data_IF_820739284253
#
_entry.id   IF_820739284253
#
_cell.length_a   1.000
_cell.length_b   1.000
_cell.length_c   1.000
_cell.angle_alpha   90.00
_cell.angle_beta   90.00
_cell.angle_gamma   90.00
#
_symmetry.space_group_name_H-M   'P 1'
#
loop_
_entity.id
_entity.type
_entity.pdbx_description
1 polymer ?
#
# COMPACT_ATOMS: atom_id res chain seq x y z
N UNK A 1 -8.30 -25.52 3.35
CA UNK A 1 -7.04 -26.33 1.93
C UNK A 1 -6.52 -25.40 2.03
N UNK A 2 -5.11 -25.93 1.52
CA UNK A 2 -3.76 -24.53 0.94
C UNK A 2 -4.48 -24.19 -0.46
N UNK A 3 -4.94 -23.08 -0.91
CA UNK A 3 -5.21 -22.97 -2.15
C UNK A 3 -4.27 -22.90 -2.90
N UNK A 4 -3.58 -23.41 -4.57
CA UNK A 4 -2.75 -23.12 -4.76
C UNK A 4 -2.49 -21.75 -5.53
N UNK A 5 -1.97 -20.60 -5.22
CA UNK A 5 -1.92 -19.17 -6.01
C UNK A 5 -0.72 -19.09 -7.07
N UNK A 6 -0.32 -19.13 -7.97
CA UNK A 6 0.10 -18.74 -9.01
C UNK A 6 0.33 -17.35 -9.63
N UNK A 7 1.47 -16.41 -8.72
CA UNK A 7 2.14 -15.62 -9.36
C UNK A 7 2.11 -15.27 -10.94
N UNK A 8 1.65 -14.40 -11.39
CA UNK A 8 1.68 -14.20 -12.91
C UNK A 8 1.73 -12.35 -12.91
N UNK A 9 2.66 -12.43 -14.50
CA UNK A 9 2.77 -10.57 -14.67
C UNK A 9 1.65 -9.75 -15.10
N UNK A 10 1.83 -8.83 -14.74
CA UNK A 10 0.40 -8.03 -15.71
C UNK A 10 0.01 -6.65 -14.70
N UNK A 11 0.47 -6.79 -13.75
CA UNK A 11 -0.22 -5.98 -12.45
C UNK A 11 -1.63 -5.63 -12.49
N UNK A 12 -2.23 -4.48 -12.74
CA UNK A 12 -3.67 -4.22 -12.60
C UNK A 12 -4.53 -4.65 -13.77
N UNK A 13 -3.24 -4.92 -14.58
CA UNK A 13 -4.07 -5.86 -16.10
C UNK A 13 -3.75 -7.42 -16.32
N UNK A 14 -3.65 -8.06 -15.63
CA UNK A 14 -3.64 -9.09 -15.22
C UNK A 14 -4.69 -10.47 -15.17
N UNK A 15 -6.13 -9.18 -14.28
CA UNK A 15 -7.13 -9.66 -14.65
C UNK A 15 -7.79 -9.34 -15.87
N UNK A 16 -8.83 -10.40 -16.49
CA UNK A 16 -9.56 -10.52 -17.58
C UNK A 16 -10.41 -8.55 -17.75
N UNK A 17 -10.25 -8.27 -18.82
CA UNK A 17 -10.86 -7.17 -19.85
C UNK A 17 -10.13 -5.61 -18.57
N UNK A 18 -9.27 -5.54 -17.91
CA UNK A 18 -8.86 -4.51 -17.62
C UNK A 18 -7.63 -4.12 -19.32
N UNK A 19 -7.44 -2.62 -19.23
CA UNK A 19 -6.21 -2.16 -19.84
C UNK A 19 -5.92 -0.90 -18.91
N UNK A 20 -4.48 -0.52 -19.09
CA UNK A 20 -4.10 0.59 -18.57
C UNK A 20 -3.20 1.45 -19.85
N UNK A 21 -2.91 2.69 -19.10
CA UNK A 21 -1.69 3.23 -19.73
C UNK A 21 -1.34 4.73 -19.02
N UNK A 22 -0.17 4.86 -18.98
CA UNK A 22 0.57 6.22 -18.61
C UNK A 22 1.13 7.37 -19.46
N UNK A 23 1.08 8.16 -19.06
CA UNK A 23 2.13 9.27 -19.76
C UNK A 23 2.64 10.61 -18.72
N UNK A 24 3.51 11.13 -20.03
CA UNK A 24 3.75 12.82 -19.14
C UNK A 24 3.02 13.63 -19.69
N UNK A 25 1.74 14.39 -19.03
CA UNK A 25 1.21 15.05 -19.69
C UNK A 25 1.66 16.64 -19.31
N UNK A 26 2.80 16.76 -18.42
CA UNK A 26 3.31 17.75 -18.12
C UNK A 26 3.39 18.75 -17.08
N UNK A 27 2.55 17.99 -15.77
CA UNK A 27 2.70 17.99 -14.50
C UNK A 27 4.47 17.75 -13.87
N UNK A 28 4.96 16.84 -14.63
CA UNK A 28 6.43 16.51 -14.20
C UNK A 28 7.25 17.53 -15.55
N UNK A 29 7.93 18.16 -14.84
CA UNK A 29 9.00 18.89 -15.70
C UNK A 29 10.03 17.63 -16.49
N UNK A 30 10.60 16.64 -16.03
CA UNK A 30 11.00 15.69 -16.76
C UNK A 30 10.39 14.76 -17.79
N UNK A 31 10.30 14.84 -18.57
CA UNK A 31 9.96 14.61 -19.68
C UNK A 31 10.13 12.88 -19.71
N UNK A 32 10.89 12.60 -18.89
CA UNK A 32 11.00 10.96 -19.04
C UNK A 32 10.01 10.39 -18.14
N UNK A 33 9.59 10.95 -16.99
CA UNK A 33 8.59 10.22 -16.33
C UNK A 33 7.29 10.84 -16.44
N UNK A 34 6.53 9.56 -16.31
CA UNK A 34 4.94 9.72 -16.46
C UNK A 34 4.45 10.52 -15.20
N UNK A 35 3.39 11.25 -15.42
CA UNK A 35 2.55 11.69 -14.22
C UNK A 35 1.06 11.98 -14.57
N UNK A 36 0.77 11.24 -15.67
CA UNK A 36 -0.74 10.76 -15.90
C UNK A 36 -0.86 9.27 -15.87
N UNK A 37 -2.06 8.35 -15.29
CA UNK A 37 -2.89 7.18 -15.25
C UNK A 37 -3.43 7.07 -15.76
N UNK A 38 -4.43 5.98 -16.12
CA UNK A 38 -5.64 5.59 -16.79
C UNK A 38 -5.67 3.98 -16.87
N UNK A 39 -6.60 3.68 -15.76
CA UNK A 39 -6.96 1.92 -15.83
C UNK A 39 -8.17 2.36 -16.20
N UNK A 40 -8.41 1.23 -16.88
CA UNK A 40 -10.25 1.22 -17.84
C UNK A 40 -10.74 -0.56 -17.44
N UNK A 41 -11.68 -0.71 -17.23
CA UNK A 41 -12.29 -1.87 -17.34
C UNK A 41 -13.30 -2.21 -18.65
N UNK A 42 -13.41 -3.07 -19.12
CA UNK A 42 -14.41 -3.16 -20.35
C UNK A 42 -15.84 -3.45 -20.05
N UNK A 43 -16.12 -4.02 -18.53
CA UNK A 43 -17.36 -4.12 -18.03
C UNK A 43 -16.88 -3.18 -16.70
N UNK A 44 -18.82 -2.85 -15.99
CA UNK A 44 -18.90 -2.15 -15.29
C UNK A 44 -18.61 -3.21 -14.23
N UNK A 45 -17.76 -2.50 -13.09
CA UNK A 45 -17.38 -3.43 -11.89
C UNK A 45 -18.44 -3.26 -11.02
N UNK A 46 -18.14 -3.91 -10.00
CA UNK A 46 -18.12 -3.48 -8.59
C UNK A 46 -16.97 -3.13 -7.77
N UNK A 47 -17.01 -2.20 -6.63
CA UNK A 47 -15.36 -1.61 -6.58
C UNK A 47 -16.02 -1.21 -4.59
N UNK A 48 -14.83 -1.33 -4.32
CA UNK A 48 -14.67 -0.93 -2.98
C UNK A 48 -13.38 -0.23 -2.60
N UNK A 49 -13.67 0.59 -1.44
CA UNK A 49 -12.34 1.20 -1.07
C UNK A 49 -12.42 1.69 -0.07
N UNK A 50 -10.68 1.80 0.63
CA UNK A 50 -10.83 2.00 1.99
C UNK A 50 -9.84 3.55 1.83
N UNK A 51 -9.51 4.59 2.91
CA UNK A 51 -9.32 5.44 2.66
C UNK A 51 -8.66 6.49 3.95
N UNK A 52 -7.49 7.60 4.06
CA UNK A 52 -6.73 7.90 5.29
C UNK A 52 -7.70 8.25 6.27
N UNK A 53 -7.43 8.08 7.31
CA UNK A 53 -8.35 9.04 8.37
C UNK A 53 -7.08 10.01 8.64
N UNK A 54 -6.34 10.95 8.18
CA UNK A 54 -6.51 12.13 8.37
C UNK A 54 -7.21 13.20 7.89
N UNK A 55 -7.07 14.16 9.09
CA UNK A 55 -8.73 14.82 9.11
C UNK A 55 -8.08 16.05 7.99
N UNK A 56 -7.29 16.16 7.29
CA UNK A 56 -6.88 17.22 6.44
C UNK A 56 -7.33 15.89 4.95
N UNK A 57 -8.14 15.84 3.95
CA UNK A 57 -8.38 14.95 3.30
C UNK A 57 -7.92 15.35 1.36
N UNK A 58 -7.60 14.60 0.96
CA UNK A 58 -7.16 15.43 -0.62
C UNK A 58 -8.34 15.40 -1.12
N UNK A 59 -8.90 16.54 -2.36
CA UNK A 59 -10.09 16.12 -2.84
C UNK A 59 -10.86 15.24 -3.42
N UNK A 60 -9.40 14.73 -4.38
CA UNK A 60 -9.92 13.51 -4.88
C UNK A 60 -10.12 12.21 -3.96
N UNK A 61 -10.14 12.30 -2.78
CA UNK A 61 -10.88 11.15 -2.01
C UNK A 61 -12.15 12.23 -1.65
N UNK A 62 -12.75 12.97 -1.20
CA UNK A 62 -14.01 13.59 -1.65
C UNK A 62 -14.70 13.34 -2.61
N UNK A 63 -14.56 13.19 -3.67
CA UNK A 63 -14.74 13.75 -5.13
C UNK A 63 -15.42 11.94 -5.25
N UNK A 64 -14.21 11.14 -5.16
CA UNK A 64 -14.42 9.61 -5.30
C UNK A 64 -15.00 9.26 -4.41
N UNK A 65 -15.21 9.48 -3.13
CA UNK A 65 -16.52 8.76 -2.46
C UNK A 65 -18.10 9.17 -2.56
N UNK A 66 -18.19 10.67 -2.97
CA UNK A 66 -19.23 11.20 -3.86
C UNK A 66 -19.82 9.92 -5.16
N UNK A 67 -19.11 10.09 -6.02
CA UNK A 67 -18.54 8.81 -6.75
C UNK A 67 -19.40 7.54 -6.81
N UNK A 68 -18.37 6.63 -5.74
CA UNK A 68 -19.05 5.65 -5.73
C UNK A 68 -20.41 5.36 -4.71
N UNK A 69 -20.79 6.28 -3.56
CA UNK A 69 -22.03 6.55 -3.05
C UNK A 69 -22.98 6.61 -4.57
N UNK A 70 -22.78 7.39 -5.08
CA UNK A 70 -24.13 7.50 -6.34
C UNK A 70 -24.24 6.45 -6.99
N UNK A 71 -23.36 5.73 -7.19
CA UNK A 71 -23.76 4.77 -8.36
C UNK A 71 -23.85 2.90 -7.72
N UNK A 72 -24.15 3.22 -5.91
CA UNK A 72 -24.00 2.25 -5.45
C UNK A 72 -22.88 1.17 -5.27
N UNK A 73 -21.69 1.74 -5.53
CA UNK A 73 -20.47 1.07 -5.16
C UNK A 73 -19.75 0.66 -6.77
N UNK A 74 -20.23 1.55 -7.87
CA UNK A 74 -19.86 0.97 -9.15
C UNK A 74 -18.97 1.66 -9.84
N UNK A 75 -17.84 1.28 -11.15
CA UNK A 75 -16.47 1.87 -11.26
C UNK A 75 -16.29 1.48 -12.83
N UNK A 76 -15.71 2.49 -13.44
CA UNK A 76 -15.30 1.09 -14.45
C UNK A 76 -13.96 1.90 -14.86
N UNK A 77 -13.45 3.03 -14.29
CA UNK A 77 -12.13 3.44 -14.45
C UNK A 77 -11.79 4.31 -13.28
N UNK A 78 -10.37 4.42 -13.15
CA UNK A 78 -8.88 4.70 -12.36
C UNK A 78 -8.93 6.32 -12.95
N UNK A 79 -8.58 7.29 -12.81
CA UNK A 79 -7.68 8.20 -13.26
C UNK A 79 -7.30 9.12 -12.03
N UNK A 80 -5.52 8.92 -12.42
CA UNK A 80 -4.80 9.22 -11.18
C UNK A 80 -3.31 10.06 -11.77
N UNK A 81 -3.38 11.36 -11.41
CA UNK A 81 -2.42 12.36 -11.55
C UNK A 81 -1.25 12.14 -10.40
N UNK A 82 0.17 12.35 -10.58
CA UNK A 82 1.19 12.61 -9.91
C UNK A 82 1.94 13.89 -9.74
N UNK A 83 2.91 14.25 -8.82
CA UNK A 83 3.17 15.54 -8.84
C UNK A 83 2.54 16.70 -7.81
N UNK A 84 1.43 16.58 -8.06
CA UNK A 84 0.19 17.45 -7.17
C UNK A 84 -0.75 16.03 -6.36
N UNK A 85 -0.87 16.74 -5.10
CA UNK A 85 -2.07 16.35 -4.57
C UNK A 85 -3.01 16.28 -4.59
N UNK A 86 -3.31 17.79 -5.13
CA UNK A 86 -4.81 18.27 -4.98
C UNK A 86 -5.52 18.64 -3.36
N UNK A 87 -4.60 18.78 -2.70
CA UNK A 87 -4.81 18.74 -1.15
C UNK A 87 -4.77 20.38 -0.72
N UNK A 88 -5.54 20.51 0.24
CA UNK A 88 -5.49 22.30 0.54
C UNK A 88 -6.05 23.58 -0.42
N UNK A 89 -6.80 22.71 -1.73
CA UNK A 89 -7.34 24.12 -2.48
C UNK A 89 -8.39 24.45 -2.64
N UNK A 90 -8.79 25.45 -2.60
CA UNK A 90 -10.14 26.01 -2.59
C UNK A 90 -10.75 25.47 -4.07
N UNK A 91 -10.32 25.16 -4.82
CA UNK A 91 -10.85 24.79 -6.02
C UNK A 91 -10.92 22.66 -6.40
N UNK A 92 -10.16 22.30 -5.20
CA UNK A 92 -9.42 20.90 -5.59
C UNK A 92 -10.55 20.17 -6.07
N UNK A 93 -12.03 20.30 -5.43
CA UNK A 93 -12.79 19.16 -5.59
C UNK A 93 -13.45 19.49 -7.00
N UNK A 94 -13.68 20.93 -7.72
CA UNK A 94 -13.72 21.49 -8.90
C UNK A 94 -12.88 20.56 -9.95
N UNK A 95 -11.76 20.52 -9.88
CA UNK A 95 -10.30 20.27 -10.23
C UNK A 95 -10.30 18.43 -10.23
N UNK A 96 -10.58 17.66 -9.67
CA UNK A 96 -10.79 16.43 -9.23
C UNK A 96 -11.92 15.76 -10.29
N UNK A 97 -13.24 17.17 -10.07
CA UNK A 97 -14.20 16.63 -10.76
C UNK A 97 -13.87 16.28 -12.42
N UNK A 98 -13.25 17.88 -12.89
CA UNK A 98 -13.29 17.79 -14.07
C UNK A 98 -12.03 16.53 -14.57
N UNK A 99 -11.12 16.33 -13.86
CA UNK A 99 -9.97 14.90 -14.60
C UNK A 99 -11.51 13.88 -14.14
N UNK A 100 -12.56 13.01 -13.53
CA UNK A 100 -13.60 12.35 -13.68
C UNK A 100 -13.89 12.42 -15.16
N UNK A 101 -14.36 14.01 -15.01
CA UNK A 101 -15.34 14.26 -16.78
C UNK A 101 -14.40 14.38 -17.76
N UNK A 102 -13.42 14.40 -17.86
CA UNK A 102 -12.49 14.31 -18.88
C UNK A 102 -12.23 13.01 -18.97
N UNK A 103 -11.95 12.30 -18.47
CA UNK A 103 -11.98 10.45 -18.46
C UNK A 103 -13.03 10.14 -19.32
N UNK A 104 -14.23 10.22 -18.30
CA UNK A 104 -15.20 9.69 -18.79
C UNK A 104 -15.95 9.89 -19.95
N UNK A 105 -15.78 11.78 -20.73
CA UNK A 105 -15.80 11.91 -21.85
C UNK A 105 -15.11 10.95 -23.11
N UNK A 106 -13.77 10.71 -22.66
CA UNK A 106 -12.85 10.11 -23.90
C UNK A 106 -13.71 8.58 -23.47
N UNK A 107 -13.98 8.10 -22.60
CA UNK A 107 -14.15 6.14 -22.50
C UNK A 107 -15.15 6.12 -22.84
N UNK A 108 -16.22 7.16 -23.37
CA UNK A 108 -17.52 7.00 -23.35
C UNK A 108 -18.92 6.64 -21.99
N UNK A 109 -18.43 6.89 -20.93
CA UNK A 109 -19.24 6.49 -19.28
C UNK A 109 -19.41 7.89 -18.78
N UNK A 110 -20.24 7.78 -17.94
CA UNK A 110 -20.48 8.66 -16.37
C UNK A 110 -19.30 9.11 -15.94
N UNK A 111 -19.20 10.52 -15.69
CA UNK A 111 -18.05 10.59 -14.86
C UNK A 111 -18.03 10.29 -13.16
N UNK A 112 -19.30 9.62 -12.97
CA UNK A 112 -19.49 9.10 -11.95
C UNK A 112 -19.14 7.99 -11.65
N UNK A 113 -18.71 6.94 -12.51
CA UNK A 113 -18.35 5.34 -12.90
C UNK A 113 -16.72 5.46 -12.73
N UNK A 114 -15.95 6.56 -12.55
CA UNK A 114 -14.51 7.29 -12.38
C UNK A 114 -14.02 7.64 -11.07
N UNK A 115 -13.10 6.84 -10.89
CA UNK A 115 -12.59 6.98 -9.46
C UNK A 115 -11.33 7.63 -9.71
N UNK A 116 -10.97 8.96 -9.02
CA UNK A 116 -9.81 9.88 -8.83
C UNK A 116 -8.97 9.66 -7.97
N UNK A 117 -7.70 9.84 -8.04
CA UNK A 117 -6.69 10.13 -7.15
C UNK A 117 -5.74 10.93 -7.25
N UNK A 118 -4.78 11.79 -6.73
CA UNK A 118 -3.86 12.28 -7.28
C UNK A 118 -2.82 12.49 -5.64
N UNK A 119 -1.29 12.47 -6.31
CA UNK A 119 -0.25 12.26 -5.12
C UNK A 119 0.74 13.12 -5.58
N UNK A 120 1.47 13.43 -4.53
CA UNK A 120 2.37 14.92 -5.20
C UNK A 120 2.25 16.11 -3.70
N UNK A 121 2.73 17.33 -4.42
CA UNK A 121 2.76 18.40 -3.40
C UNK A 121 1.10 18.98 -2.90
N UNK A 122 1.54 19.40 -1.65
CA UNK A 122 0.12 19.63 -0.93
C UNK A 122 0.21 21.08 -0.78
N UNK A 123 -1.15 21.77 -1.33
CA UNK A 123 -1.27 23.57 -1.19
C UNK A 123 -0.87 24.18 -2.68
N UNK A 124 -0.25 23.43 -3.22
CA UNK A 124 -0.05 24.03 -4.75
C UNK A 124 -1.40 23.63 -5.63
N UNK A 125 -2.53 24.50 -6.52
CA UNK A 125 -3.08 24.61 -7.28
C UNK A 125 -3.04 23.50 -8.30
N UNK A 126 -3.53 22.81 -8.51
CA UNK A 126 -3.66 21.89 -9.86
C UNK A 126 -4.18 22.12 -11.34
N UNK A 127 -3.08 22.86 -11.91
CA UNK A 127 -3.11 22.91 -13.08
C UNK A 127 -4.18 21.56 -14.26
N UNK A 128 -5.24 21.84 -14.50
CA UNK A 128 -5.89 21.38 -15.30
C UNK A 128 -6.07 20.92 -16.95
N UNK A 129 -5.09 22.28 -17.43
CA UNK A 129 -4.83 22.12 -18.95
C UNK A 129 -3.97 21.17 -19.32
N UNK A 130 -2.85 20.50 -18.55
CA UNK A 130 -1.75 19.30 -19.59
C UNK A 130 -2.39 18.12 -19.20
N UNK A 131 -3.62 17.81 -18.04
CA UNK A 131 -4.48 16.70 -17.97
C UNK A 131 -5.49 17.17 -19.04
N UNK A 132 -6.34 17.15 -19.77
CA UNK A 132 -7.45 17.79 -20.98
C UNK A 132 -6.60 17.58 -22.00
N UNK A 133 -5.46 18.55 -22.07
CA UNK A 133 -4.89 18.22 -23.34
C UNK A 133 -4.21 17.21 -23.77
N UNK A 134 -4.08 16.14 -23.14
CA UNK A 134 -3.38 14.69 -22.88
C UNK A 134 -3.92 13.94 -22.62
N UNK A 135 -5.53 13.41 -22.09
CA UNK A 135 -6.25 13.10 -21.78
C UNK A 135 -7.22 11.89 -22.91
N UNK A 136 -7.20 12.54 -24.35
CA UNK A 136 -7.65 11.68 -25.29
C UNK A 136 -6.20 10.71 -25.58
N UNK A 137 -4.77 10.96 -25.56
CA UNK A 137 -3.44 10.22 -25.96
C UNK A 137 -3.91 9.31 -25.16
N UNK A 138 -3.87 9.38 -23.57
CA UNK A 138 -3.82 8.68 -22.79
C UNK A 138 -4.67 7.44 -23.11
N UNK A 139 -6.13 8.05 -22.79
CA UNK A 139 -7.30 6.75 -23.44
C UNK A 139 -7.47 5.99 -24.96
N UNK A 140 -6.56 6.51 -25.70
CA UNK A 140 -6.31 5.83 -26.76
C UNK A 140 -5.16 4.78 -26.53
N UNK A 141 -4.29 4.97 -25.56
CA UNK A 141 -2.80 3.97 -25.51
C UNK A 141 -3.57 3.26 -24.33
N UNK A 142 -4.83 2.59 -24.28
CA UNK A 142 -5.11 2.02 -22.97
C UNK A 142 -5.07 0.72 -23.49
N UNK A 143 -4.12 -0.38 -23.03
CA UNK A 143 -3.55 -1.63 -23.25
C UNK A 143 -3.43 -2.40 -22.26
N UNK A 144 -3.20 -3.79 -22.20
CA UNK A 144 -3.27 -4.93 -21.08
C UNK A 144 -1.49 -4.60 -20.72
N UNK A 145 -0.73 -4.54 -22.10
CA UNK A 145 0.97 -4.50 -21.99
C UNK A 145 1.11 -3.07 -21.53
N UNK A 146 0.16 -2.02 -21.25
CA UNK A 146 1.14 -0.86 -20.10
C UNK A 146 0.62 -0.42 -18.89
N UNK A 147 0.51 -1.68 -18.11
CA UNK A 147 0.16 -1.79 -16.75
C UNK A 147 1.41 -1.13 -15.89
N UNK A 148 2.67 -1.48 -16.68
CA UNK A 148 3.91 -0.92 -16.17
C UNK A 148 3.84 0.55 -16.51
N UNK A 149 3.13 1.25 -17.80
CA UNK A 149 3.24 2.95 -17.82
C UNK A 149 2.78 3.31 -16.85
N UNK A 150 1.18 2.48 -16.32
CA UNK A 150 0.37 3.08 -15.48
C UNK A 150 0.87 3.12 -13.73
N UNK A 151 1.91 2.22 -13.85
CA UNK A 151 2.47 2.18 -11.90
C UNK A 151 3.69 2.85 -12.33
N UNK A 152 4.28 3.44 -13.36
CA UNK A 152 5.51 4.24 -13.51
C UNK A 152 4.84 5.52 -12.78
N UNK A 153 3.45 6.09 -13.66
CA UNK A 153 2.99 7.36 -13.77
C UNK A 153 2.36 7.96 -12.40
N UNK A 154 2.39 6.99 -11.36
CA UNK A 154 1.65 7.67 -10.46
C UNK A 154 2.93 7.45 -8.91
N UNK A 155 4.22 7.20 -9.44
CA UNK A 155 5.38 7.22 -8.91
C UNK A 155 5.60 8.59 -8.60
N UNK A 156 6.06 8.81 -7.00
CA UNK A 156 6.54 10.41 -6.91
C UNK A 156 8.28 10.45 -6.75
N UNK A 157 8.61 9.52 -4.76
CA UNK A 157 10.11 9.61 -4.91
C UNK A 157 10.50 8.38 -4.71
N UNK A 158 9.29 7.28 -5.15
CA UNK A 158 9.46 5.46 -5.23
C UNK A 158 10.88 5.59 -6.47
N UNK A 159 11.80 4.89 -6.39
CA UNK A 159 12.99 4.49 -6.64
C UNK A 159 12.28 3.44 -7.96
N UNK A 160 11.03 2.23 -8.05
CA UNK A 160 10.88 1.44 -9.14
C UNK A 160 8.97 1.48 -9.02
N UNK A 161 8.58 1.01 -9.73
CA UNK A 161 7.49 0.56 -10.05
C UNK A 161 6.88 -0.85 -9.35
N UNK A 162 5.68 -0.63 -8.25
CA UNK A 162 5.54 -1.63 -7.43
C UNK A 162 4.39 -2.36 -8.27
N UNK A 163 4.48 -3.51 -8.72
CA UNK A 163 2.62 -4.62 -9.28
C UNK A 163 3.03 -5.60 -8.97
N UNK A 164 1.81 -6.45 -8.49
CA UNK A 164 2.15 -7.44 -8.50
C UNK A 164 0.69 -8.56 -8.99
N UNK A 165 0.57 -9.46 -9.31
CA UNK A 165 -0.82 -10.32 -9.45
C UNK A 165 -0.47 -12.04 -9.17
N UNK A 166 -1.23 -12.54 -8.90
CA UNK A 166 -1.90 -13.77 -8.52
C UNK A 166 -3.14 -14.57 -9.07
N UNK A 167 -2.96 -15.50 -10.16
CA UNK A 167 -4.39 -16.33 -10.16
C UNK A 167 -4.34 -17.75 -9.11
N UNK A 168 -5.47 -17.91 -9.28
CA UNK A 168 -6.33 -18.96 -8.47
C UNK A 168 -7.92 -19.80 -8.75
N UNK A 169 -7.95 -20.36 -8.54
CA UNK A 169 -9.04 -21.27 -9.01
C UNK A 169 -10.37 -21.17 -8.35
N UNK A 170 -11.61 -20.82 -8.54
CA UNK A 170 -12.74 -20.69 -8.00
C UNK A 170 -13.79 -21.17 -9.15
N UNK A 171 -14.51 -22.39 -8.62
CA UNK A 171 -15.83 -22.64 -9.13
C UNK A 171 -15.21 -23.26 -10.60
N UNK A 172 -13.43 -23.95 -10.80
CA UNK A 172 -13.16 -24.81 -11.63
C UNK A 172 -12.89 -23.37 -12.71
N UNK A 173 -13.33 -22.06 -12.61
CA UNK A 173 -12.47 -20.80 -13.69
C UNK A 173 -11.10 -20.25 -12.93
N UNK A 174 -10.48 -20.47 -13.60
CA UNK A 174 -9.33 -19.11 -13.61
C UNK A 174 -9.92 -17.96 -13.10
N UNK A 175 -9.34 -17.17 -12.14
CA UNK A 175 -9.47 -16.18 -11.06
C UNK A 175 -8.27 -15.63 -11.46
N UNK A 176 -7.88 -13.75 -11.21
CA UNK A 176 -6.98 -13.32 -10.90
C UNK A 176 -7.15 -11.66 -10.39
N UNK A 177 -6.54 -11.37 -8.82
CA UNK A 177 -6.43 -10.66 -8.66
C UNK A 177 -4.93 -9.93 -9.03
N UNK A 178 -5.19 -8.65 -9.45
CA UNK A 178 -3.61 -7.62 -9.66
C UNK A 178 -3.34 -6.70 -8.93
N UNK A 179 -2.12 -6.05 -8.81
CA UNK A 179 -2.13 -4.52 -7.93
C UNK A 179 -0.97 -3.88 -8.46
N UNK A 180 -1.47 -2.46 -8.05
CA UNK A 180 -0.03 -1.73 -8.35
C UNK A 180 -0.14 -0.35 -7.56
N UNK A 181 0.62 -0.19 -6.31
CA UNK A 181 1.08 0.63 -5.27
C UNK A 181 2.04 1.58 -5.66
N UNK A 182 1.95 2.71 -5.10
CA UNK A 182 3.13 4.05 -4.96
C UNK A 182 2.96 4.44 -3.18
N UNK A 183 4.30 5.02 -3.52
CA UNK A 183 4.97 5.36 -2.05
C UNK A 183 6.39 5.02 -1.66
N UNK A 184 7.32 6.04 -1.22
CA UNK A 184 8.14 6.16 -0.63
C UNK A 184 8.39 6.73 0.43
N UNK A 185 7.76 7.89 1.12
CA UNK A 185 7.37 8.79 1.97
C UNK A 185 6.36 9.15 2.34
N UNK A 186 6.44 9.85 3.47
CA UNK A 186 4.92 9.78 4.42
C UNK A 186 3.66 8.99 4.55
N UNK A 187 4.38 7.61 4.78
CA UNK A 187 4.18 6.55 5.18
C UNK A 187 4.20 6.00 6.45
N UNK A 188 2.61 6.22 6.82
CA UNK A 188 2.16 5.80 8.60
C UNK A 188 0.67 5.29 8.71
N UNK A 189 0.43 4.65 8.05
CA UNK A 189 -1.20 4.54 7.72
C UNK A 189 -2.33 3.85 8.77
N UNK A 190 -3.33 5.14 8.97
CA UNK A 190 -4.82 4.11 9.98
C UNK A 190 -5.23 4.08 8.99
N UNK A 191 -5.63 3.09 8.48
CA UNK A 191 -7.13 2.83 7.69
C UNK A 191 -6.63 3.06 6.28
N UNK A 192 -5.79 3.39 5.48
CA UNK A 192 -5.26 3.36 4.24
C UNK A 192 -3.85 4.26 4.01
N UNK A 193 -3.01 3.30 3.53
CA UNK A 193 -1.59 4.12 3.15
C UNK A 193 -1.02 4.01 1.78
N UNK A 194 -0.83 5.23 0.92
CA UNK A 194 0.08 5.33 -0.40
C UNK A 194 -1.32 5.29 -1.21
N UNK A 195 -1.19 5.33 -2.84
CA UNK A 195 -2.39 5.08 -3.37
C UNK A 195 -2.00 3.34 -3.87
N UNK A 196 -3.44 2.76 -3.77
CA UNK A 196 -3.07 1.33 -4.54
C UNK A 196 -4.25 1.00 -4.89
N UNK A 197 -4.55 0.41 -6.57
CA UNK A 197 -5.22 0.24 -7.22
C UNK A 197 -5.28 -1.23 -7.47
N UNK A 198 -6.27 -1.99 -7.17
CA UNK A 198 -6.69 -3.33 -7.63
C UNK A 198 -7.30 -3.66 -7.87
N UNK A 199 -7.43 -4.61 -9.13
CA UNK A 199 -8.34 -5.36 -9.84
C UNK A 199 -8.39 -6.44 -9.79
N UNK A 200 -9.80 -7.50 -10.16
CA UNK A 200 -9.73 -8.39 -10.28
C UNK A 200 -11.50 -9.10 -11.20
N UNK A 201 -11.22 -10.00 -11.85
CA UNK A 201 -12.04 -10.63 -12.92
C UNK A 201 -13.14 -11.20 -12.27
N UNK A 202 -12.94 -11.53 -10.97
CA UNK A 202 -14.01 -12.52 -9.99
C UNK A 202 -14.97 -11.83 -9.76
N UNK A 203 -16.48 -12.30 -10.06
CA UNK A 203 -17.86 -11.89 -9.87
C UNK A 203 -17.84 -11.97 -8.45
N UNK A 204 -18.26 -10.79 -7.78
CA UNK A 204 -18.36 -10.90 -6.44
C UNK A 204 -19.03 -9.18 -5.89
N UNK A 205 -19.42 -8.93 -5.36
CA UNK A 205 -20.61 -8.17 -4.23
C UNK A 205 -19.68 -6.79 -3.69
N UNK A 206 -20.33 -5.91 -3.95
CA UNK A 206 -19.28 -5.15 -3.27
C UNK A 206 -19.20 -4.62 -1.41
N UNK A 207 -20.22 -5.49 -1.00
CA UNK A 207 -20.06 -6.21 0.29
C UNK A 207 -18.90 -6.50 0.81
N UNK A 208 -18.99 -7.52 0.48
CA UNK A 208 -17.98 -8.78 0.32
C UNK A 208 -16.72 -8.21 0.01
N UNK A 209 -16.45 -7.10 -1.36
CA UNK A 209 -15.13 -7.02 -1.15
C UNK A 209 -14.72 -5.94 -0.31
N UNK A 210 -15.61 -4.91 -0.14
CA UNK A 210 -15.71 -4.09 1.15
C UNK A 210 -15.16 -4.71 2.65
N UNK A 211 -15.13 -5.74 3.04
CA UNK A 211 -15.42 -6.95 4.38
C UNK A 211 -13.95 -7.06 3.94
N UNK A 212 -13.35 -7.83 2.74
CA UNK A 212 -12.34 -8.25 2.75
C UNK A 212 -10.99 -7.47 2.61
N UNK A 213 -11.59 -6.50 1.94
CA UNK A 213 -10.68 -5.31 1.78
C UNK A 213 -10.15 -4.77 3.33
N UNK A 214 -10.92 -4.47 4.23
CA UNK A 214 -11.37 -3.88 5.10
C UNK A 214 -10.63 -4.41 6.53
N UNK A 215 -10.59 -6.09 6.55
CA UNK A 215 -10.21 -7.22 7.42
C UNK A 215 -8.86 -6.79 6.80
N UNK A 216 -8.40 -7.26 5.62
CA UNK A 216 -6.71 -7.25 4.81
C UNK A 216 -6.11 -5.55 5.32
N UNK A 217 -6.46 -4.94 5.06
CA UNK A 217 -5.31 -3.44 5.45
C UNK A 217 -5.27 -3.67 6.54
N UNK A 218 -6.16 -3.86 7.59
CA UNK A 218 -5.60 -3.92 9.01
C UNK A 218 -4.24 -5.00 9.40
N UNK A 219 -4.05 -6.03 8.67
CA UNK A 219 -3.17 -6.32 8.62
C UNK A 219 -1.45 -6.68 7.64
N UNK A 220 -2.03 -5.91 6.90
CA UNK A 220 -0.23 -5.30 5.71
C UNK A 220 -0.43 -3.69 6.02
N UNK A 221 -1.38 -3.24 5.19
CA UNK A 221 -0.58 -1.51 5.03
C UNK A 221 -0.77 -0.64 6.18
N UNK A 222 -2.06 -1.40 6.99
CA UNK A 222 -1.85 -0.86 8.53
C UNK A 222 -0.66 -1.03 9.32
N UNK A 223 0.19 -1.58 8.77
CA UNK A 223 1.42 -2.25 9.85
C UNK A 223 2.13 -2.32 9.32
N UNK A 224 2.59 -0.75 8.35
CA UNK A 224 3.57 -0.47 7.45
C UNK A 224 3.96 0.80 8.48
N UNK A 225 4.81 1.47 8.22
CA UNK A 225 5.65 2.39 8.34
C UNK A 225 7.09 2.99 7.88
N UNK A 226 7.30 4.13 6.96
CA UNK A 226 8.21 4.82 7.02
C UNK A 226 8.91 5.59 8.02
N UNK A 227 8.31 6.50 8.30
CA UNK A 227 8.18 8.08 8.90
C UNK A 227 7.62 8.80 9.74
N UNK A 228 6.22 7.79 10.48
CA UNK A 228 5.65 8.04 11.48
C UNK A 228 4.50 8.94 10.70
N UNK A 229 4.60 9.51 9.24
CA UNK A 229 3.54 10.62 9.07
C UNK A 229 2.24 9.59 8.13
N UNK A 230 1.60 10.01 8.47
CA UNK A 230 -0.38 9.53 7.38
C UNK A 230 -0.44 10.66 6.62
N UNK A 231 -0.67 10.15 5.46
CA UNK A 231 -0.93 11.13 4.28
C UNK A 231 -2.15 11.84 4.71
N UNK A 232 -2.43 12.74 3.61
CA UNK A 232 -3.94 13.32 3.31
C UNK A 232 -4.97 12.83 1.99
N UNK A 233 -3.70 11.63 1.17
CA UNK A 233 -4.36 11.04 0.03
C UNK A 233 -4.57 9.70 0.27
N UNK A 234 -3.79 9.09 1.13
CA UNK A 234 -3.98 7.35 0.87
C UNK A 234 -5.26 7.17 0.29
N UNK A 235 -5.24 6.07 -0.36
CA UNK A 235 -6.59 5.08 -0.92
C UNK A 235 -6.19 3.34 -1.33
N UNK A 236 -6.73 2.65 -0.98
CA UNK A 236 -6.57 1.07 -1.60
C UNK A 236 -8.28 1.30 -2.34
N UNK A 237 -8.30 1.34 -3.66
CA UNK A 237 -9.65 0.89 -4.48
C UNK A 237 -9.05 -0.72 -5.22
N UNK A 238 -10.84 -1.06 -5.37
CA UNK A 238 -10.38 -2.33 -5.45
C UNK A 238 -11.86 -2.63 -6.67
N UNK A 239 -11.37 -2.98 -7.80
CA UNK A 239 -12.23 -3.33 -9.13
C UNK A 239 -12.62 -4.56 -9.44
N UNK A 240 -14.03 -4.94 -9.42
CA UNK A 240 -13.86 -6.47 -9.94
C UNK A 240 -15.18 -6.54 -10.47
N UNK A 241 -14.75 -6.83 -12.08
CA UNK A 241 -15.92 -6.70 -13.57
C UNK A 241 -16.17 -7.92 -13.50
N UNK A 242 -16.22 -9.02 -12.98
CA UNK A 242 -16.71 -10.84 -13.03
C UNK A 242 -16.56 -11.73 -14.27
N UNK A 243 -15.33 -10.90 -14.85
CA UNK A 243 -15.22 -11.67 -16.54
C UNK A 243 -14.76 -13.23 -16.55
N UNK A 244 -14.21 -13.27 -15.00
CA UNK A 244 -13.74 -14.74 -14.71
C UNK A 244 -15.18 -15.91 -14.81
N UNK A 245 -16.10 -15.02 -14.73
CA UNK A 245 -17.39 -16.21 -15.07
C UNK A 245 -17.28 -16.98 -13.65
N UNK A 246 -17.27 -17.31 -12.64
CA UNK A 246 -17.40 -17.75 -11.15
C UNK A 246 -18.89 -17.89 -10.63
N UNK A 247 -19.26 -18.53 -9.95
CA UNK A 247 -20.19 -18.46 -9.30
C UNK A 247 -20.50 -16.87 -8.42
N UNK A 248 -21.38 -16.32 -8.72
CA UNK A 248 -20.89 -14.61 -7.53
C UNK A 248 -21.18 -14.72 -6.51
N UNK A 249 -20.15 -14.44 -5.67
CA UNK A 249 -19.66 -14.27 -4.27
C UNK A 249 -20.41 -13.33 -3.79
N UNK A 250 -21.59 -14.02 -2.83
CA UNK A 250 -22.33 -12.51 -2.08
C UNK A 250 -22.69 -12.78 -0.53
N UNK A 251 -21.91 -14.16 0.06
CA UNK A 251 -21.73 -14.41 1.38
C UNK A 251 -20.06 -14.69 1.82
N UNK A 252 -20.19 -14.92 2.88
CA UNK A 252 -19.02 -15.69 3.27
C UNK A 252 -18.85 -17.15 3.01
N UNK A 253 -17.90 -17.97 3.22
CA UNK A 253 -17.52 -19.42 2.82
C UNK A 253 -16.56 -19.95 1.77
N UNK A 254 -16.22 -20.83 1.07
CA UNK A 254 -15.00 -21.49 0.70
C UNK A 254 -14.22 -20.30 -0.63
N UNK A 255 -15.53 -20.11 -1.36
CA UNK A 255 -14.71 -18.79 -2.36
C UNK A 255 -14.51 -17.88 -1.42
N UNK A 256 -15.33 -17.24 -0.95
CA UNK A 256 -15.16 -16.02 -0.24
C UNK A 256 -13.70 -16.25 0.57
N UNK A 257 -13.28 -17.12 1.54
CA UNK A 257 -11.78 -17.44 2.07
C UNK A 257 -10.62 -17.33 0.91
N UNK A 258 -11.04 -18.03 -0.39
CA UNK A 258 -10.33 -18.53 -1.38
C UNK A 258 -9.89 -16.89 -1.88
N UNK A 259 -10.54 -15.65 -2.48
CA UNK A 259 -10.44 -14.60 -2.79
C UNK A 259 -9.72 -13.87 -2.05
N UNK A 260 -9.99 -14.16 -0.21
CA UNK A 260 -9.52 -13.15 0.68
C UNK A 260 -7.82 -13.48 0.85
N UNK A 261 -7.60 -14.65 0.57
CA UNK A 261 -6.15 -15.25 0.65
C UNK A 261 -5.52 -14.53 -0.79
N UNK A 262 -6.05 -14.80 -2.10
CA UNK A 262 -5.56 -14.09 -3.00
C UNK A 262 -5.32 -13.03 -2.71
N UNK A 263 -6.31 -11.96 -2.44
CA UNK A 263 -6.06 -10.33 -2.44
C UNK A 263 -4.74 -10.12 -1.21
N UNK A 264 -4.98 -10.93 -0.12
CA UNK A 264 -4.11 -10.67 0.66
C UNK A 264 -2.63 -11.41 0.19
N UNK A 265 -2.59 -11.84 -0.19
CA UNK A 265 -1.10 -12.13 -0.71
C UNK A 265 -1.00 -10.79 -1.98
N UNK A 266 -1.82 -10.46 -2.29
CA UNK A 266 -1.38 -9.26 -3.47
C UNK A 266 -1.34 -8.06 -2.91
N UNK A 267 -1.87 -8.06 -1.65
CA UNK A 267 -1.66 -6.86 -0.81
C UNK A 267 -0.55 -6.59 0.32
N UNK A 268 -0.02 -8.10 0.71
CA UNK A 268 0.94 -7.70 1.22
C UNK A 268 2.13 -8.10 0.44
N UNK A 269 2.22 -8.65 -0.59
CA UNK A 269 3.50 -8.22 -1.40
C UNK A 269 3.63 -7.22 -1.65
N UNK A 270 2.51 -5.88 -2.04
CA UNK A 270 2.82 -4.41 -2.45
C UNK A 270 3.11 -3.98 -1.09
N UNK A 271 2.38 -4.79 0.01
CA UNK A 271 3.40 -4.13 1.58
C UNK A 271 5.24 -4.01 1.77
N UNK A 272 5.12 -4.98 1.27
CA UNK A 272 6.61 -5.47 1.74
C UNK A 272 7.36 -4.51 0.36
N UNK A 273 7.03 -4.37 -0.29
CA UNK A 273 7.57 -3.58 -2.00
C UNK A 273 7.87 -1.99 -1.55
N UNK A 274 6.18 -1.69 -0.84
CA UNK A 274 6.50 -0.16 0.11
C UNK A 274 7.62 -0.11 1.01
N UNK A 275 7.49 -0.96 1.77
CA UNK A 275 8.53 -1.28 3.04
C UNK A 275 9.97 -1.10 2.32
N UNK A 276 10.34 -1.47 1.30
CA UNK A 276 11.67 -1.97 1.10
C UNK A 276 11.84 -0.51 -0.06
N UNK A 277 11.06 0.09 -0.42
CA UNK A 277 11.25 1.19 -1.31
C UNK A 277 10.71 2.67 -0.85
N UNK A 278 10.93 2.36 1.20
CA UNK A 278 11.19 3.60 1.68
C UNK A 278 12.20 4.85 1.26
N UNK A 279 12.11 6.35 1.50
CA UNK A 279 12.68 7.41 1.09
C UNK A 279 14.48 6.96 1.43
N UNK A 280 15.05 6.77 0.75
CA UNK A 280 16.97 6.52 1.40
C UNK A 280 16.99 5.21 2.08
N UNK A 281 16.38 4.37 1.95
CA UNK A 281 16.20 3.11 2.97
C UNK A 281 17.46 2.09 2.22
N UNK A 282 18.14 1.81 3.32
CA UNK A 282 19.11 0.90 2.92
C UNK A 282 19.12 -0.86 3.17
N UNK A 283 18.15 -0.67 4.58
CA UNK A 283 17.62 -2.36 4.94
C UNK A 283 16.01 -2.15 4.93
N UNK A 284 15.32 -3.29 4.35
CA UNK A 284 14.01 -3.47 4.90
C UNK A 284 14.25 -3.93 6.15
N UNK A 285 12.85 -3.50 6.88
CA UNK A 285 12.53 -3.63 8.72
C UNK A 285 11.34 -4.96 8.45
N UNK A 286 11.34 -6.39 9.25
CA UNK A 286 9.97 -6.78 9.49
C UNK A 286 9.88 -7.36 11.42
N UNK A 287 9.36 -6.69 11.63
CA UNK A 287 9.06 -6.87 12.75
C UNK A 287 7.85 -7.92 13.31
N UNK A 288 7.90 -8.97 14.04
CA UNK A 288 6.97 -10.14 14.19
C UNK A 288 6.70 -9.65 15.90
N UNK A 289 5.70 -9.56 16.33
CA UNK A 289 5.53 -9.76 17.78
C UNK A 289 4.25 -10.88 18.06
N UNK A 290 5.17 -11.80 19.07
CA UNK A 290 4.30 -12.72 19.38
C UNK A 290 4.03 -12.94 20.69
N UNK A 291 3.51 -14.13 21.01
CA UNK A 291 2.68 -14.39 22.63
C UNK A 291 1.71 -13.62 23.31
N UNK A 292 1.24 -12.36 22.64
CA UNK A 292 0.58 -11.38 22.91
C UNK A 292 -1.41 -11.91 23.32
N UNK A 293 -1.54 -10.90 24.12
CA UNK A 293 -2.83 -11.51 24.58
C UNK A 293 -4.04 -11.63 23.57
N UNK A 294 -4.06 -10.27 22.82
CA UNK A 294 -4.69 -10.04 21.62
C UNK A 294 -3.86 -9.68 20.35
N UNK A 295 -4.30 -9.59 19.00
CA UNK A 295 -4.11 -8.94 18.02
C UNK A 295 -3.27 -7.77 17.80
N UNK A 296 -4.62 -6.87 18.51
CA UNK A 296 -4.51 -5.53 18.56
C UNK A 296 -2.84 -4.98 19.38
N UNK A 297 -2.79 -5.78 20.25
CA UNK A 297 -1.84 -5.63 21.05
C UNK A 297 -0.70 -5.69 20.42
N UNK A 298 -0.37 -7.11 19.63
CA UNK A 298 0.99 -7.44 19.18
C UNK A 298 1.18 -6.32 17.89
N UNK A 299 -0.19 -5.69 17.21
CA UNK A 299 0.22 -5.13 16.05
C UNK A 299 0.54 -3.17 16.57
N UNK A 300 0.31 -2.87 17.68
CA UNK A 300 0.47 -1.71 18.52
C UNK A 300 2.45 -1.46 18.98
N UNK A 301 2.85 -3.16 19.72
CA UNK A 301 4.00 -2.85 19.81
C UNK A 301 4.83 -3.40 18.70
N UNK A 302 4.25 -4.08 17.54
CA UNK A 302 5.52 -4.36 16.87
C UNK A 302 5.45 -2.94 15.82
N UNK A 303 4.55 -2.29 15.40
CA UNK A 303 4.27 -1.30 14.95
C UNK A 303 4.56 0.10 16.00
N UNK A 304 5.03 -0.28 17.03
CA UNK A 304 5.69 0.99 17.67
C UNK A 304 7.68 0.91 17.21
N UNK A 305 7.53 -0.55 17.33
CA UNK A 305 9.30 -0.45 17.04
C UNK A 305 9.50 -0.15 15.82
N UNK A 306 8.88 -0.17 14.93
CA UNK A 306 9.22 0.06 13.03
C UNK A 306 9.31 1.16 13.62
N UNK A 307 8.31 2.30 14.03
CA UNK A 307 8.02 3.58 13.83
C UNK A 307 9.22 4.38 14.56
N UNK A 308 9.87 3.85 15.41
CA UNK A 308 11.01 4.37 16.48
C UNK A 308 12.14 5.07 15.49
N UNK A 309 12.62 6.28 15.54
CA UNK A 309 13.47 7.22 14.88
C UNK A 309 15.06 6.49 15.19
N UNK A 310 14.75 6.27 16.80
CA UNK A 310 16.05 5.89 17.42
C UNK A 310 16.74 4.24 16.82
N UNK A 311 15.39 3.71 16.83
CA UNK A 311 15.55 2.06 16.34
C UNK A 311 15.87 2.21 14.91
N UNK A 312 15.20 2.84 14.29
CA UNK A 312 15.37 2.65 12.64
C UNK A 312 16.88 3.15 12.09
N UNK A 313 17.67 4.57 12.92
CA UNK A 313 18.88 4.84 13.09
C UNK A 313 19.92 3.56 13.86
N UNK A 314 19.79 2.61 14.74
CA UNK A 314 20.56 1.82 14.77
C UNK A 314 20.71 0.91 14.09
N UNK A 315 19.57 0.33 13.00
CA UNK A 315 19.47 -0.70 12.03
C UNK A 315 20.46 -0.09 11.00
N UNK A 316 19.99 1.24 10.52
CA UNK A 316 21.07 1.72 9.53
C UNK A 316 22.33 1.66 10.16
N UNK A 317 23.24 2.20 11.38
CA UNK A 317 24.14 2.07 11.88
C UNK A 317 24.85 0.65 12.08
N UNK A 318 24.48 -0.37 12.04
CA UNK A 318 24.26 -2.07 11.78
C UNK A 318 24.92 -2.04 13.57
N UNK A 319 23.96 -1.31 14.63
CA UNK A 319 23.75 -1.61 15.88
C UNK A 319 22.73 -2.65 16.41
N UNK A 320 23.23 -3.50 17.26
CA UNK A 320 21.90 -4.31 17.78
C UNK A 320 21.23 -3.65 19.19
N UNK A 321 21.16 -2.53 18.98
CA UNK A 321 20.62 -2.26 20.12
C UNK A 321 19.13 -2.63 20.68
N UNK A 322 19.06 -3.30 21.19
CA UNK A 322 17.90 -4.39 21.85
C UNK A 322 17.56 -3.14 22.70
N UNK A 323 18.31 -2.24 23.50
CA UNK A 323 17.47 -0.93 24.48
C UNK A 323 16.74 -0.21 23.68
N UNK A 324 17.25 0.32 22.73
CA UNK A 324 16.05 0.83 21.43
C UNK A 324 15.06 0.20 21.09
N UNK A 325 14.71 -1.17 21.07
CA UNK A 325 13.65 -1.99 20.76
C UNK A 325 12.97 -1.95 22.18
N UNK A 326 13.83 -2.65 23.57
CA UNK A 326 12.32 -2.29 24.88
C UNK A 326 12.36 -1.24 24.84
N UNK A 327 12.75 0.22 24.68
CA UNK A 327 12.45 1.83 24.82
C UNK A 327 10.47 1.79 24.22
N UNK A 328 10.91 1.32 22.74
CA UNK A 328 9.95 1.52 21.81
C UNK A 328 8.74 0.68 21.89
N UNK A 329 8.74 -0.55 22.36
CA UNK A 329 8.30 -1.22 23.28
C UNK A 329 7.37 -0.45 24.49
N UNK A 330 8.22 -0.38 25.69
CA UNK A 330 7.66 0.69 26.98
C UNK A 330 6.61 1.39 26.47
N UNK A 331 6.62 2.07 25.48
CA UNK A 331 6.27 3.46 25.68
C UNK A 331 4.71 3.08 24.54
N UNK A 332 4.79 1.81 23.82
CA UNK A 332 3.38 1.49 23.45
C UNK A 332 2.25 1.50 24.25
N UNK A 333 1.17 1.86 23.41
CA UNK A 333 0.01 2.17 24.10
C UNK A 333 -0.55 0.84 23.69
N UNK A 334 -0.52 -0.13 24.69
CA UNK A 334 -1.29 -1.42 25.05
C UNK A 334 -0.85 -2.19 26.29
N UNK A 335 -1.34 -2.93 27.28
CA UNK A 335 -1.24 -3.47 28.15
C UNK A 335 -0.85 -4.75 27.91
N UNK A 336 1.01 -4.76 28.66
CA UNK A 336 1.17 -6.02 28.97
C UNK A 336 2.03 -6.21 30.22
N UNK A 337 2.66 -7.24 30.52
CA UNK A 337 4.22 -6.98 31.47
C UNK A 337 5.18 -7.56 30.35
N UNK A 338 6.26 -6.49 30.92
CA UNK A 338 7.49 -6.22 30.22
C UNK A 338 8.70 -6.72 30.78
N UNK A 339 8.50 -7.51 31.97
CA UNK A 339 9.29 -8.48 32.42
C UNK A 339 9.59 -9.63 31.63
N UNK A 340 8.60 -9.50 31.14
CA UNK A 340 8.40 -11.23 30.20
C UNK A 340 9.03 -11.07 29.09
N UNK A 341 9.48 -10.02 28.44
CA UNK A 341 10.10 -9.58 26.69
C UNK A 341 11.18 -10.17 26.26
N UNK A 342 10.91 -10.96 25.38
CA UNK A 342 12.21 -11.63 24.83
C UNK A 342 12.74 -11.02 23.74
N UNK A 343 13.29 -10.60 22.75
CA UNK A 343 13.97 -9.86 21.75
C UNK A 343 15.11 -11.09 21.31
N UNK A 344 14.62 -11.40 19.51
CA UNK A 344 15.43 -12.02 18.81
C UNK A 344 15.85 -10.77 17.75
N UNK A 345 17.45 -10.81 17.27
CA UNK A 345 17.38 -10.34 15.75
C UNK A 345 17.67 -11.67 15.30
N UNK A 346 17.43 -11.28 13.69
CA UNK A 346 17.80 -12.09 12.39
C UNK A 346 17.76 -11.87 11.42
N UNK A 347 18.67 -12.22 10.38
CA UNK A 347 18.39 -12.25 8.81
C UNK A 347 18.59 -13.94 8.18
N UNK A 348 18.64 -13.49 7.02
CA UNK A 348 19.43 -14.58 6.49
C UNK A 348 20.83 -15.27 6.46
N UNK A 349 21.51 -14.87 7.21
CA UNK A 349 22.98 -15.13 8.17
C UNK A 349 22.25 -15.74 9.33
N UNK A 350 21.34 -15.53 10.20
CA UNK A 350 21.34 -16.42 11.45
C UNK A 350 19.90 -15.48 12.42
N UNK A 351 20.33 -15.98 13.53
CA UNK A 351 19.68 -15.06 14.66
C UNK A 351 20.69 -15.42 15.80
N UNK A 352 20.35 -13.93 16.13
CA UNK A 352 20.75 -13.70 17.96
C UNK A 352 19.90 -13.44 18.88
N UNK A 353 20.25 -14.00 20.05
CA UNK A 353 19.21 -13.80 21.06
C UNK A 353 19.77 -12.44 22.31
N UNK A 354 18.88 -11.29 21.90
CA UNK A 354 19.76 -9.90 22.76
C UNK A 354 18.77 -9.59 23.93
N UNK A 355 17.65 -10.17 24.26
CA UNK A 355 17.14 -9.68 25.15
C UNK A 355 16.14 -10.87 25.84
N UNK A 356 16.36 -11.12 26.97
CA UNK A 356 15.51 -11.87 27.70
C UNK A 356 15.03 -11.58 29.08
N UNK A 357 13.39 -11.61 29.50
CA UNK A 357 13.05 -11.39 30.32
C UNK A 357 13.16 -9.67 30.66
N UNK A 358 13.16 -8.80 29.70
CA UNK A 358 13.59 -7.58 29.37
C UNK A 358 15.19 -7.13 30.09
N UNK A 359 15.69 -8.32 30.17
CA UNK A 359 17.62 -7.70 30.28
C UNK A 359 17.76 -8.39 29.04
N UNK A 360 19.55 -7.71 29.08
CA UNK A 360 20.25 -7.91 27.67
C UNK A 360 20.88 -8.80 28.41
N UNK A 361 21.01 -9.99 27.36
CA UNK A 361 21.77 -11.22 26.93
C UNK A 361 23.13 -11.14 26.75
N UNK A 362 24.04 -11.70 27.25
CA UNK A 362 25.77 -12.08 26.23
C UNK A 362 25.54 -12.34 24.76
N UNK A 363 25.75 -11.92 23.82
CA UNK A 363 26.03 -11.90 22.54
C UNK A 363 27.51 -11.61 21.73
N UNK A 364 27.95 -12.11 20.37
CA UNK A 364 28.23 -12.03 19.83
C UNK A 364 28.44 -11.12 18.69
N UNK A 365 29.00 -9.72 19.51
CA UNK A 365 29.36 -8.34 18.65
C UNK A 365 29.56 -8.51 16.66
N UNK A 366 30.54 -10.00 16.95
CA UNK A 366 30.80 -9.73 15.19
C UNK A 366 29.29 -10.78 14.64
N UNK A 367 28.78 -12.01 15.33
CA UNK A 367 27.70 -12.25 14.86
C UNK A 367 26.24 -11.21 14.54
N UNK A 368 26.25 -10.27 15.71
CA UNK A 368 25.31 -9.27 15.63
C UNK A 368 25.61 -8.61 14.37
N UNK A 369 26.62 -8.36 13.95
CA UNK A 369 27.00 -7.28 13.01
C UNK A 369 26.80 -7.35 11.60
N UNK A 370 27.16 -8.87 11.18
CA UNK A 370 27.34 -10.18 10.54
C UNK A 370 25.78 -10.22 9.71
N UNK A 371 24.87 -10.08 10.80
CA UNK A 371 23.38 -10.37 10.99
C UNK A 371 22.79 -8.91 10.23
N UNK A 372 23.22 -8.01 10.87
CA UNK A 372 22.36 -6.51 10.56
C UNK A 372 23.57 -6.29 8.94
N UNK A 373 24.02 -6.24 8.19
CA UNK A 373 24.34 -6.23 7.38
C UNK A 373 23.85 -6.65 5.98
N UNK A 374 22.76 -7.21 6.23
CA UNK A 374 22.02 -8.14 5.46
C UNK A 374 20.56 -6.75 4.98
N UNK A 375 20.06 -6.31 3.76
CA UNK A 375 19.31 -6.06 3.39
C UNK A 375 18.08 -5.98 4.20
N UNK A 376 17.69 -7.15 4.23
CA UNK A 376 16.28 -7.60 5.42
C UNK A 376 16.56 -8.26 6.77
N UNK A 377 15.80 -7.23 7.77
CA UNK A 377 16.43 -7.49 9.30
C UNK A 377 15.25 -7.74 9.77
N UNK A 378 15.11 -9.13 10.68
CA UNK A 378 14.12 -9.54 11.17
C UNK A 378 13.84 -9.11 13.00
N UNK A 379 12.75 -8.52 13.60
CA UNK A 379 13.11 -8.36 14.65
C UNK A 379 11.74 -9.22 15.28
N UNK A 380 12.17 -10.01 16.01
CA UNK A 380 11.39 -11.23 16.58
C UNK A 380 10.59 -11.00 18.57
N UNK A 381 10.01 -10.16 18.66
CA UNK A 381 9.33 -10.00 19.94
C UNK A 381 8.72 -11.00 20.53
N UNK A 382 8.58 -12.24 21.88
CA UNK A 382 7.87 -12.69 22.02
C UNK A 382 7.55 -11.93 23.67
N UNK A 383 5.93 -11.94 23.95
CA UNK A 383 5.61 -11.04 24.94
C UNK A 383 5.21 -12.52 26.18
N UNK A 384 5.35 -14.14 25.35
CA UNK A 384 4.87 -15.29 26.57
C UNK A 384 3.53 -14.81 27.66
N UNK A 385 2.53 -14.01 26.86
CA UNK A 385 1.27 -13.81 27.19
C UNK A 385 0.09 -13.89 27.12
N UNK A 386 0.36 -14.89 25.72
CA UNK A 386 -1.16 -15.51 24.67
C UNK A 386 -0.52 -15.65 23.65
N UNK A 387 -1.13 -16.18 22.60
CA UNK A 387 -1.13 -16.57 21.77
C UNK A 387 -0.96 -16.19 20.37
N UNK A 388 -1.57 -14.83 20.54
CA UNK A 388 -2.01 -13.98 19.28
C UNK A 388 -0.56 -13.46 18.82
N UNK A 389 -0.51 -13.37 17.78
CA UNK A 389 0.63 -12.52 16.60
C UNK A 389 0.71 -11.80 15.96
N UNK A 390 1.15 -10.45 15.04
CA UNK A 390 1.03 -10.06 14.42
C UNK A 390 3.06 -9.35 13.73
N UNK A 391 2.61 -8.73 12.45
CA UNK A 391 3.72 -8.35 11.75
C UNK A 391 3.59 -6.71 11.56
N UNK A 392 5.04 -6.13 11.73
CA UNK A 392 4.57 -4.77 11.33
C UNK A 392 6.22 -4.44 10.01
N UNK A 393 6.37 -3.61 9.43
CA UNK A 393 6.72 -3.69 8.20
C UNK A 393 7.54 -1.98 8.12
N UNK A 394 8.82 -1.58 7.80
CA UNK A 394 9.35 -0.82 7.73
C UNK A 394 10.68 -0.66 6.91
N UNK A 395 11.26 0.54 7.08
CA UNK A 395 13.19 0.78 6.79
C UNK A 395 13.82 1.29 8.01
N UNK A 396 14.90 1.28 7.99
CA UNK A 396 15.98 1.85 8.63
C UNK A 396 15.58 3.18 8.32
N UNK A 397 16.72 4.35 8.56
CA UNK A 397 16.54 6.34 8.85
C UNK A 397 18.10 6.37 8.71
N UNK A 398 18.40 6.45 7.07
CA UNK A 398 19.63 6.84 6.79
C UNK A 398 19.93 8.61 6.49
N UNK A 399 20.74 9.00 6.32
CA UNK A 399 21.02 10.57 5.82
C UNK A 399 20.41 10.78 4.63
N UNK A 400 19.90 9.69 3.74
CA UNK A 400 19.53 9.73 2.44
C UNK A 400 17.46 10.69 2.56
N UNK A 401 16.98 10.14 3.17
CA UNK A 401 15.94 10.40 3.96
C UNK A 401 16.07 12.19 4.17
N UNK A 402 17.08 12.56 4.84
CA UNK A 402 16.87 13.86 5.40
C UNK A 402 17.22 15.06 3.95
N UNK A 403 18.04 14.43 3.47
CA UNK A 403 18.30 15.08 1.74
C UNK A 403 17.51 14.90 0.77
N UNK A 404 16.98 13.98 0.83
CA UNK A 404 15.34 13.77 0.16
C UNK A 404 13.95 14.62 -0.02
N UNK A 405 13.90 14.41 2.08
CA UNK A 405 12.90 15.65 2.31
C UNK A 405 13.36 16.58 2.18
N UNK A 406 14.54 17.14 2.71
CA UNK A 406 15.29 18.61 2.86
C UNK A 406 15.48 19.62 1.40
N UNK A 407 15.03 18.46 0.71
CA UNK A 407 14.83 19.14 -1.07
C UNK A 407 13.97 19.09 -1.90
N UNK A 408 13.01 18.24 -0.95
CA UNK A 408 11.56 17.75 -1.69
C UNK A 408 10.98 19.38 -1.55
N UNK A 409 11.10 20.04 -2.45
CA UNK A 409 10.66 21.68 -2.60
C UNK A 409 8.80 21.47 -3.37
N UNK A 410 7.94 22.15 -3.52
CA UNK A 410 6.62 22.44 -3.97
C UNK A 410 7.56 23.52 -5.25
#
# INVERSE_FOLDING_TARGET
MNVTMKQVEGGVCAAAGFSANGLNCGLNPDRNKNDLALIWSEKECTAAAVYTTNKVKGAPILVTKKHLAATGNKARAVIVNSKNANTCNADGEEKAQMMCDLAAAELGIKADEVIVASTGVIGQKLPIEPIRDHVQELARGLSPQNHGKAANAIMTTDTYAKETAVSFTLDGKTCTVGGMAKGSGMIHPNMATTLNFVTTDVAISSEMIQKALSEIVKVTYNCLSIDGDTSTNDMVSILANGMAENTPITAEGEDYDTFRQALYQVLMTLTKMLAKDGEGASKMLECTCSGAPDQDTAIIIAKSVIRSPLFKCAMFGEDANWGRILCAIGYADAEFDINKVDVDLASAKGTIAVCRNAAGVDFSEEKAKEILEEDEIYINIDLHQGEASAKAWGCDLTYDYVKINGDYRS
#
